data_IF_774385556599
#
_entry.id   IF_774385556599
#
_cell.length_a   1.000
_cell.length_b   1.000
_cell.length_c   1.000
_cell.angle_alpha   90.00
_cell.angle_beta   90.00
_cell.angle_gamma   90.00
#
_symmetry.space_group_name_H-M   'P 1'
#
loop_
_entity.id
_entity.type
_entity.pdbx_description
1 polymer ?
#
# COMPACT_ATOMS: atom_id res chain seq x y z
N UNK A 1 -27.15 -80.32 -27.97
CA UNK A 1 -27.25 -81.13 -26.89
C UNK A 1 -26.69 -82.48 -26.41
N UNK A 2 -27.10 -83.54 -27.26
CA UNK A 2 -26.65 -85.46 -27.14
C UNK A 2 -25.00 -85.27 -27.71
N UNK A 3 -25.27 -84.68 -28.96
CA UNK A 3 -23.49 -84.20 -29.37
C UNK A 3 -22.83 -83.80 -28.74
N UNK A 4 -23.08 -82.82 -28.31
CA UNK A 4 -22.25 -81.84 -26.94
C UNK A 4 -21.63 -82.47 -25.93
N UNK A 5 -22.34 -83.44 -25.29
CA UNK A 5 -22.00 -84.12 -24.25
C UNK A 5 -20.84 -85.14 -23.95
N UNK A 6 -21.07 -85.65 -26.14
CA UNK A 6 -20.26 -87.18 -26.18
C UNK A 6 -18.96 -86.22 -26.73
N UNK A 7 -19.12 -84.91 -27.46
CA UNK A 7 -17.41 -84.31 -27.58
C UNK A 7 -16.85 -83.87 -26.64
N UNK A 8 -17.69 -83.37 -25.37
CA UNK A 8 -16.60 -83.35 -23.88
C UNK A 8 -16.03 -84.03 -23.14
N UNK A 9 -17.13 -85.49 -23.41
CA UNK A 9 -16.43 -86.51 -22.68
C UNK A 9 -15.29 -86.78 -23.53
N UNK A 10 -15.29 -86.44 -24.51
CA UNK A 10 -13.75 -87.16 -25.55
C UNK A 10 -12.82 -86.52 -25.60
N UNK A 11 -13.39 -85.15 -25.60
CA UNK A 11 -12.15 -83.91 -24.97
C UNK A 11 -11.25 -84.34 -23.58
N UNK A 12 -12.29 -84.60 -22.65
CA UNK A 12 -11.90 -84.57 -21.35
C UNK A 12 -11.03 -86.48 -21.43
N UNK A 13 -11.51 -87.13 -22.05
CA UNK A 13 -10.70 -88.07 -22.27
C UNK A 13 -8.96 -88.04 -22.85
N UNK A 14 -9.17 -87.23 -23.81
CA UNK A 14 -7.64 -86.96 -25.12
C UNK A 14 -7.12 -86.00 -23.64
N UNK A 15 -7.34 -85.00 -22.83
CA UNK A 15 -6.79 -84.27 -22.74
C UNK A 15 -6.10 -85.03 -20.92
N UNK A 16 -7.02 -86.08 -20.87
CA UNK A 16 -6.40 -86.56 -19.76
C UNK A 16 -5.11 -88.15 -20.59
N UNK A 17 -5.07 -88.20 -21.83
CA UNK A 17 -4.27 -88.84 -22.24
C UNK A 17 -3.01 -88.00 -22.56
N UNK A 18 -3.58 -86.84 -23.05
CA UNK A 18 -2.04 -85.52 -23.21
C UNK A 18 -1.57 -85.10 -21.80
N UNK A 19 -1.71 -85.20 -20.93
CA UNK A 19 -1.34 -85.16 -19.73
C UNK A 19 -0.53 -86.08 -19.25
N UNK A 20 -0.44 -87.31 -19.67
CA UNK A 20 0.53 -88.54 -19.51
C UNK A 20 1.73 -88.74 -20.91
N UNK A 21 1.25 -87.60 -21.66
CA UNK A 21 2.18 -87.70 -22.90
C UNK A 21 3.52 -87.23 -22.79
N UNK A 22 4.57 -87.52 -23.55
CA UNK A 22 6.22 -87.06 -22.73
C UNK A 22 6.38 -85.78 -22.79
N UNK A 23 5.56 -85.15 -24.18
CA UNK A 23 5.65 -83.91 -24.24
C UNK A 23 4.94 -82.81 -23.68
N UNK A 24 4.01 -83.05 -23.10
CA UNK A 24 3.58 -82.40 -22.10
C UNK A 24 4.61 -82.11 -20.72
N UNK A 25 4.78 -83.85 -20.70
CA UNK A 25 5.32 -83.55 -19.46
C UNK A 25 7.21 -82.87 -19.36
N UNK A 26 7.62 -82.58 -20.87
CA UNK A 26 8.76 -81.78 -20.57
C UNK A 26 8.20 -80.59 -21.02
N UNK A 27 7.04 -80.20 -21.94
CA UNK A 27 6.83 -78.73 -22.00
C UNK A 27 5.81 -78.16 -20.03
N UNK A 28 5.63 -78.77 -19.02
CA UNK A 28 5.17 -78.40 -17.88
C UNK A 28 6.83 -78.56 -17.50
N UNK A 29 7.99 -79.32 -17.37
CA UNK A 29 8.63 -79.62 -16.46
C UNK A 29 9.79 -77.86 -16.96
N UNK A 30 9.81 -78.03 -18.11
CA UNK A 30 10.09 -76.29 -18.89
C UNK A 30 9.81 -75.35 -18.39
N UNK A 31 8.38 -75.13 -18.18
CA UNK A 31 8.05 -74.23 -17.25
C UNK A 31 8.18 -73.93 -15.86
N UNK A 32 8.32 -75.08 -15.10
CA UNK A 32 8.50 -75.32 -14.01
C UNK A 32 10.26 -74.76 -13.68
N UNK A 33 11.09 -75.19 -14.27
CA UNK A 33 12.27 -74.97 -14.47
C UNK A 33 12.27 -73.30 -14.71
N UNK A 34 11.73 -72.77 -15.73
CA UNK A 34 11.82 -71.19 -16.04
C UNK A 34 11.24 -70.55 -14.54
N UNK A 35 10.20 -71.09 -14.08
CA UNK A 35 9.35 -70.53 -13.24
C UNK A 35 10.86 -70.49 -11.50
N UNK A 36 11.06 -71.74 -11.67
CA UNK A 36 12.34 -72.16 -10.59
C UNK A 36 13.58 -71.09 -10.63
N UNK A 37 13.73 -70.80 -12.02
CA UNK A 37 15.12 -70.21 -12.53
C UNK A 37 14.75 -68.69 -11.96
N UNK A 38 13.61 -68.36 -12.06
CA UNK A 38 12.85 -66.59 -11.51
C UNK A 38 12.75 -66.71 -10.45
N UNK A 39 12.40 -67.27 -9.65
CA UNK A 39 12.43 -67.82 -7.87
C UNK A 39 13.70 -67.55 -7.40
N UNK A 40 14.90 -67.96 -8.39
CA UNK A 40 16.26 -67.78 -7.52
C UNK A 40 16.78 -66.81 -7.72
N UNK A 41 16.18 -66.33 -8.81
CA UNK A 41 16.81 -64.71 -9.54
C UNK A 41 16.08 -63.47 -8.37
N UNK A 42 14.96 -63.94 -8.48
CA UNK A 42 14.38 -62.96 -7.40
C UNK A 42 14.96 -62.93 -5.81
N UNK A 43 14.97 -64.27 -5.99
CA UNK A 43 15.68 -64.55 -3.76
C UNK A 43 16.76 -64.12 -3.53
N UNK A 44 18.10 -64.25 -5.31
CA UNK A 44 18.84 -63.41 -4.95
C UNK A 44 18.91 -61.79 -4.47
N UNK A 45 18.48 -61.40 -5.05
CA UNK A 45 17.76 -59.96 -5.20
C UNK A 45 17.19 -59.31 -3.73
N UNK A 46 16.55 -60.42 -3.96
CA UNK A 46 16.04 -59.89 -2.16
C UNK A 46 17.01 -60.23 -1.23
N UNK A 47 17.94 -61.00 -1.52
CA UNK A 47 19.11 -61.31 -0.01
C UNK A 47 20.06 -59.94 -0.40
N UNK A 48 20.54 -59.27 -1.46
CA UNK A 48 21.20 -58.10 -1.85
C UNK A 48 20.77 -56.60 -0.87
N UNK A 49 19.61 -57.24 -1.64
CA UNK A 49 18.52 -55.75 -0.84
C UNK A 49 18.56 -55.68 0.39
N UNK A 50 18.13 -56.75 1.15
CA UNK A 50 18.10 -57.04 2.85
C UNK A 50 19.55 -56.49 3.20
N UNK A 51 21.10 -57.35 2.54
CA UNK A 51 22.31 -56.59 2.60
C UNK A 51 22.13 -55.08 3.09
N UNK A 52 21.79 -54.29 1.84
CA UNK A 52 21.96 -52.98 1.19
C UNK A 52 20.87 -52.78 2.49
N UNK A 53 19.79 -52.56 3.09
CA UNK A 53 18.94 -51.97 4.18
C UNK A 53 19.52 -52.22 5.12
N UNK A 54 20.17 -53.30 5.30
CA UNK A 54 20.61 -53.89 7.29
C UNK A 54 22.23 -52.72 6.90
N UNK A 55 22.79 -52.55 6.20
CA UNK A 55 23.48 -51.82 6.28
C UNK A 55 23.26 -49.96 5.99
N UNK A 56 22.34 -49.59 5.50
CA UNK A 56 22.15 -48.33 4.93
C UNK A 56 21.29 -47.66 6.22
N UNK A 57 20.07 -48.49 6.42
CA UNK A 57 19.21 -48.11 7.58
C UNK A 57 19.71 -47.33 8.90
N UNK A 58 20.73 -48.30 9.59
CA UNK A 58 21.08 -48.05 10.73
C UNK A 58 21.86 -46.40 10.44
N UNK A 59 23.03 -46.54 9.43
CA UNK A 59 23.79 -45.12 9.48
C UNK A 59 23.16 -44.16 9.03
N UNK A 60 21.54 -44.28 8.37
CA UNK A 60 20.48 -43.11 8.24
C UNK A 60 20.22 -42.67 9.69
N UNK A 61 19.73 -43.91 10.40
CA UNK A 61 18.87 -43.51 11.77
C UNK A 61 20.22 -42.95 12.64
N UNK A 62 21.34 -43.32 12.77
CA UNK A 62 22.31 -42.46 13.90
C UNK A 62 22.70 -40.86 13.02
N UNK A 63 22.74 -40.66 11.73
CA UNK A 63 22.42 -39.39 10.97
C UNK A 63 21.34 -38.71 11.26
N UNK A 64 20.54 -39.32 11.76
CA UNK A 64 19.34 -38.42 11.80
C UNK A 64 18.91 -38.03 13.32
N UNK A 65 19.31 -39.25 14.62
CA UNK A 65 19.50 -39.04 15.33
C UNK A 65 20.66 -37.88 16.02
N UNK A 66 21.51 -37.51 15.18
CA UNK A 66 22.48 -37.25 15.32
C UNK A 66 21.93 -35.38 14.99
N UNK A 67 21.54 -35.10 14.15
CA UNK A 67 20.74 -33.78 13.37
C UNK A 67 19.65 -33.36 14.32
N UNK A 68 18.61 -34.57 15.25
CA UNK A 68 17.62 -33.84 16.47
C UNK A 68 18.18 -33.58 17.25
N UNK A 69 19.34 -34.35 17.47
CA UNK A 69 20.05 -33.95 18.30
C UNK A 69 20.78 -32.48 18.77
N UNK A 70 21.20 -32.61 17.14
CA UNK A 70 21.81 -30.68 17.00
C UNK A 70 20.83 -29.90 16.99
N UNK A 71 19.69 -30.06 16.28
CA UNK A 71 18.56 -29.10 16.17
C UNK A 71 18.05 -28.56 17.86
N UNK A 72 17.63 -29.77 18.53
CA UNK A 72 17.48 -29.40 20.14
C UNK A 72 17.61 -28.47 20.67
N UNK A 73 19.41 -28.57 20.92
CA UNK A 73 20.14 -27.62 21.41
C UNK A 73 20.50 -26.87 20.78
N UNK A 74 20.60 -26.00 19.20
CA UNK A 74 20.21 -25.10 18.48
C UNK A 74 18.71 -24.03 19.03
N UNK A 75 17.98 -25.15 19.21
CA UNK A 75 16.73 -24.77 19.37
C UNK A 75 16.67 -23.89 20.68
N UNK A 76 17.19 -24.60 22.01
CA UNK A 76 17.37 -24.03 23.47
C UNK A 76 17.99 -22.62 23.38
N UNK A 77 19.01 -22.84 22.37
CA UNK A 77 19.53 -21.96 22.44
C UNK A 77 18.85 -20.29 21.77
N UNK A 78 18.26 -21.00 20.69
CA UNK A 78 17.59 -19.72 20.11
C UNK A 78 16.45 -19.12 21.00
N UNK A 79 15.82 -20.29 22.05
CA UNK A 79 14.57 -19.96 23.09
C UNK A 79 15.16 -18.75 24.00
N UNK A 80 16.53 -19.30 24.97
CA UNK A 80 17.55 -18.22 25.13
C UNK A 80 17.65 -17.18 24.72
N UNK A 81 17.81 -16.89 23.52
CA UNK A 81 18.49 -15.52 23.12
C UNK A 81 17.07 -15.05 22.75
N UNK A 82 15.86 -15.29 22.64
CA UNK A 82 14.64 -14.69 22.16
C UNK A 82 14.53 -14.07 23.20
N UNK A 83 14.15 -14.56 24.77
CA UNK A 83 13.71 -14.42 25.97
C UNK A 83 14.83 -13.42 26.47
N UNK A 84 16.20 -13.02 26.23
CA UNK A 84 16.95 -12.42 26.36
C UNK A 84 16.70 -10.89 25.74
N UNK A 85 16.45 -11.29 24.28
CA UNK A 85 16.10 -10.30 23.64
C UNK A 85 14.56 -9.07 24.06
N UNK A 86 13.46 -9.98 24.41
CA UNK A 86 12.39 -9.72 24.97
C UNK A 86 12.45 -8.60 26.35
N UNK A 87 13.42 -9.21 27.18
CA UNK A 87 14.20 -8.88 28.32
C UNK A 87 14.54 -7.44 28.16
N UNK A 88 15.78 -7.29 26.82
CA UNK A 88 16.24 -6.15 26.30
C UNK A 88 15.28 -5.41 26.03
N UNK A 89 14.16 -5.57 25.26
CA UNK A 89 12.93 -4.85 24.78
C UNK A 89 12.57 -3.80 25.90
N UNK A 90 11.78 -5.25 26.57
CA UNK A 90 11.49 -4.35 27.64
C UNK A 90 11.80 -3.19 28.60
N UNK A 91 13.23 -3.77 28.73
CA UNK A 91 14.34 -2.71 29.53
C UNK A 91 14.36 -1.26 28.91
N UNK A 92 14.45 -1.59 27.44
CA UNK A 92 14.40 -0.36 26.53
C UNK A 92 13.38 0.67 26.86
N UNK A 93 12.25 -0.17 26.81
CA UNK A 93 11.06 0.35 26.80
C UNK A 93 10.65 1.49 27.69
N UNK A 94 11.10 0.27 29.14
CA UNK A 94 10.71 0.95 30.79
C UNK A 94 11.87 1.95 30.81
N UNK A 95 12.76 2.25 30.32
CA UNK A 95 13.75 3.44 30.69
C UNK A 95 13.45 4.41 29.76
N UNK A 96 13.04 4.64 28.57
CA UNK A 96 12.98 5.54 27.61
C UNK A 96 11.30 6.38 28.51
N UNK A 97 10.05 5.53 29.04
CA UNK A 97 9.15 5.39 29.48
C UNK A 97 9.33 6.46 30.58
N UNK A 98 10.59 6.19 31.29
CA UNK A 98 10.89 6.81 32.85
C UNK A 98 11.61 8.06 32.72
N UNK A 99 12.89 8.39 31.50
CA UNK A 99 13.12 9.16 30.66
C UNK A 99 11.98 10.58 30.39
N UNK A 100 11.07 9.83 29.24
CA UNK A 100 9.85 10.77 29.14
C UNK A 100 9.40 11.53 30.11
N UNK A 101 8.76 10.66 31.12
CA UNK A 101 8.41 11.63 32.03
C UNK A 101 8.93 12.22 33.07
N UNK A 102 10.71 12.19 33.03
CA UNK A 102 11.47 13.17 33.96
C UNK A 102 11.53 14.30 33.35
N UNK A 103 11.56 14.43 31.77
CA UNK A 103 12.24 15.00 30.75
C UNK A 103 10.09 16.13 31.08
N UNK A 104 9.58 15.72 30.86
CA UNK A 104 8.09 16.40 30.58
C UNK A 104 7.95 16.62 32.33
N UNK A 105 8.29 16.09 33.43
CA UNK A 105 7.96 16.88 34.87
C UNK A 105 9.35 17.95 34.73
N UNK A 106 10.57 18.06 33.68
CA UNK A 106 11.54 19.30 34.13
C UNK A 106 10.57 20.25 33.18
N UNK A 107 10.86 20.49 31.88
CA UNK A 107 9.82 21.13 30.73
C UNK A 107 8.32 21.45 31.72
N UNK A 108 7.45 20.77 32.78
CA UNK A 108 6.72 21.38 33.44
C UNK A 108 7.13 22.50 34.35
N UNK A 109 7.90 21.98 35.30
CA UNK A 109 9.02 23.03 36.42
C UNK A 109 9.12 24.78 35.14
N UNK A 110 9.48 24.25 34.21
CA UNK A 110 10.68 25.35 33.10
C UNK A 110 9.15 26.52 33.18
N UNK A 111 7.73 25.80 32.09
CA UNK A 111 6.22 26.61 31.93
C UNK A 111 6.01 26.36 33.15
N UNK A 112 5.80 26.69 34.10
CA UNK A 112 5.33 26.91 35.64
C UNK A 112 6.26 27.88 36.40
N UNK A 113 7.43 27.72 35.94
CA UNK A 113 8.86 29.34 36.60
C UNK A 113 9.16 30.44 35.28
N UNK A 114 8.75 29.91 34.30
CA UNK A 114 8.54 30.46 32.89
C UNK A 114 8.36 32.32 33.31
N UNK A 115 9.15 33.31 32.64
CA UNK A 115 9.13 34.82 33.21
C UNK A 115 7.46 34.82 32.41
N UNK A 116 6.78 36.11 33.27
CA UNK A 116 5.47 36.17 32.86
C UNK A 116 5.66 37.18 31.57
N UNK A 117 6.52 37.66 31.55
CA UNK A 117 7.08 38.71 29.96
C UNK A 117 6.90 37.95 28.43
N UNK A 118 6.87 36.66 28.72
CA UNK A 118 6.91 35.55 27.39
C UNK A 118 5.15 35.00 27.56
N UNK A 119 4.70 35.66 28.81
CA UNK A 119 2.53 35.59 28.60
C UNK A 119 2.14 36.70 28.36
N UNK A 120 2.87 37.82 28.08
CA UNK A 120 1.99 39.16 27.96
C UNK A 120 2.83 38.98 26.25
N UNK A 121 3.65 39.02 26.12
CA UNK A 121 4.00 38.77 24.47
C UNK A 121 3.23 37.61 23.84
N UNK A 122 2.74 36.70 24.16
CA UNK A 122 1.43 35.66 23.79
C UNK A 122 0.65 36.21 23.44
N UNK A 123 0.12 37.06 24.43
CA UNK A 123 -1.37 37.84 24.60
C UNK A 123 -1.23 38.67 23.70
N UNK A 124 -0.15 39.55 23.13
CA UNK A 124 0.15 40.43 22.61
C UNK A 124 -0.21 39.92 21.53
N UNK A 125 0.40 38.77 20.85
CA UNK A 125 0.45 38.23 19.27
C UNK A 125 -1.32 37.58 19.27
N UNK A 126 -1.70 37.58 20.27
CA UNK A 126 -3.12 36.57 20.21
C UNK A 126 -3.89 37.95 19.94
N UNK A 127 -3.96 38.66 20.67
CA UNK A 127 -4.82 40.23 20.32
C UNK A 127 -4.45 40.74 18.98
N UNK A 128 -3.64 40.45 18.71
CA UNK A 128 -2.99 40.46 17.30
C UNK A 128 -3.95 39.93 15.95
N UNK A 129 -4.21 38.67 16.35
CA UNK A 129 -4.58 37.29 15.49
C UNK A 129 -6.26 37.53 15.63
N UNK A 130 -6.94 38.08 16.81
CA UNK A 130 -7.93 38.53 17.15
C UNK A 130 -8.28 39.82 16.01
N UNK A 131 -7.43 40.44 16.36
CA UNK A 131 -7.52 41.81 15.15
C UNK A 131 -7.85 41.78 13.89
N UNK A 132 -7.04 40.31 13.50
CA UNK A 132 -7.00 40.52 11.96
C UNK A 132 -8.14 39.67 11.70
N UNK A 133 -8.33 38.75 12.82
CA UNK A 133 -10.10 37.83 12.26
C UNK A 133 -10.63 38.32 12.27
N UNK A 134 -11.12 39.58 12.79
CA UNK A 134 -12.39 40.50 13.04
C UNK A 134 -13.10 40.64 11.58
N UNK A 135 -13.91 40.82 11.65
CA UNK A 135 -15.03 40.65 10.09
C UNK A 135 -14.55 42.23 9.69
N UNK A 136 -14.00 43.06 8.87
CA UNK A 136 -14.17 43.95 7.82
C UNK A 136 -12.76 44.54 7.73
N UNK A 137 -11.47 43.63 8.13
CA UNK A 137 -9.67 43.85 7.80
C UNK A 137 -9.64 43.35 6.21
N UNK A 138 -10.20 42.79 5.61
CA UNK A 138 -10.08 42.27 4.53
C UNK A 138 -10.83 43.64 3.73
N UNK A 139 -10.44 44.08 3.37
CA UNK A 139 -10.44 45.21 2.04
C UNK A 139 -11.00 44.77 0.34
N UNK A 140 -11.74 45.14 -0.35
CA UNK A 140 -11.74 45.06 -1.67
C UNK A 140 -12.12 45.96 -2.32
N UNK A 141 -10.99 46.18 -2.83
CA UNK A 141 -11.22 48.03 -3.69
C UNK A 141 -11.54 47.58 -5.35
N UNK A 142 -12.62 47.43 -5.64
CA UNK A 142 -12.90 47.32 -7.12
C UNK A 142 -12.00 49.26 -8.02
N UNK A 143 -10.76 48.90 -8.52
CA UNK A 143 -10.25 50.30 -8.71
C UNK A 143 -10.37 49.79 -10.56
N UNK A 144 -12.11 50.38 -10.64
CA UNK A 144 -12.53 50.83 -11.86
C UNK A 144 -12.42 49.81 -12.86
N UNK A 145 -13.39 49.83 -14.08
CA UNK A 145 -13.26 48.62 -14.97
C UNK A 145 -13.02 49.18 -16.45
N UNK A 146 -12.18 48.48 -17.25
CA UNK A 146 -12.45 48.71 -18.83
C UNK A 146 -13.58 47.40 -19.25
N UNK A 147 -14.68 48.27 -20.30
CA UNK A 147 -15.32 47.60 -21.13
C UNK A 147 -14.79 47.71 -22.57
N UNK A 148 -14.43 46.24 -22.64
CA UNK A 148 -14.02 45.79 -24.03
C UNK A 148 -15.24 45.29 -24.94
N UNK A 149 -15.71 46.35 -25.66
CA UNK A 149 -16.78 45.86 -26.59
C UNK A 149 -16.52 44.67 -27.61
N UNK A 150 -15.78 44.35 -28.10
CA UNK A 150 -15.07 43.91 -29.34
C UNK A 150 -15.00 42.11 -28.90
N UNK A 151 -14.47 42.07 -27.40
CA UNK A 151 -14.26 41.00 -26.58
C UNK A 151 -15.07 40.53 -25.89
N UNK A 152 -16.28 41.55 -25.37
CA UNK A 152 -17.56 41.70 -24.65
C UNK A 152 -16.99 40.91 -22.80
N UNK A 153 -15.49 41.25 -22.84
CA UNK A 153 -15.22 41.48 -21.61
C UNK A 153 -14.69 42.67 -20.93
N UNK A 154 -14.96 42.32 -19.47
CA UNK A 154 -15.01 43.48 -18.43
C UNK A 154 -13.57 43.18 -17.84
N UNK A 155 -12.28 44.06 -17.81
CA UNK A 155 -11.12 44.06 -17.25
C UNK A 155 -11.82 44.51 -16.01
N UNK A 156 -11.19 43.73 -14.84
CA UNK A 156 -11.56 43.98 -13.07
C UNK A 156 -10.32 44.02 -12.74
N UNK A 157 -10.20 45.40 -12.20
CA UNK A 157 -8.80 45.54 -11.20
C UNK A 157 -8.99 45.58 -9.88
N UNK A 158 -8.99 44.54 -9.29
CA UNK A 158 -9.63 44.15 -7.65
C UNK A 158 -8.55 44.60 -6.96
N UNK A 159 -8.05 45.05 -5.62
CA UNK A 159 -6.83 45.70 -5.31
C UNK A 159 -7.79 45.29 -3.82
N UNK A 160 -6.81 44.41 -3.53
CA UNK A 160 -7.15 43.19 -1.90
C UNK A 160 -6.15 43.51 -0.96
N UNK A 161 -6.22 42.91 0.35
CA UNK A 161 -4.97 43.32 0.86
C UNK A 161 -5.02 41.50 1.98
N UNK A 162 -5.77 40.53 0.93
CA UNK A 162 -6.01 39.21 1.51
C UNK A 162 -4.57 38.96 1.65
N UNK A 163 -3.08 38.82 1.22
CA UNK A 163 -2.25 38.33 0.90
C UNK A 163 -1.33 39.07 2.03
N UNK A 164 -1.66 40.60 2.61
CA UNK A 164 -0.63 40.75 3.62
C UNK A 164 -1.28 40.20 4.71
N UNK A 165 -2.35 39.92 4.77
CA UNK A 165 -3.36 39.43 6.27
C UNK A 165 -2.94 38.20 6.31
N UNK A 166 -3.03 37.37 5.43
CA UNK A 166 -2.55 36.25 5.27
C UNK A 166 -1.15 35.82 6.26
N UNK A 167 -0.09 36.59 5.45
CA UNK A 167 0.79 36.62 5.74
C UNK A 167 1.02 37.35 7.37
N UNK A 168 0.55 37.77 7.61
CA UNK A 168 0.64 38.90 9.16
C UNK A 168 -0.13 37.49 10.02
N UNK A 169 -1.11 37.05 9.58
CA UNK A 169 -1.52 35.87 10.41
C UNK A 169 -0.47 34.53 10.44
N UNK A 170 0.26 34.30 9.91
CA UNK A 170 0.76 33.01 9.53
C UNK A 170 1.93 33.67 10.22
N UNK A 171 2.76 34.80 10.35
CA UNK A 171 3.85 35.57 11.40
C UNK A 171 3.64 35.53 12.49
N UNK A 172 2.46 35.88 13.26
CA UNK A 172 1.91 36.06 14.19
C UNK A 172 1.73 34.46 15.06
N UNK A 173 1.21 33.46 14.07
CA UNK A 173 1.04 32.39 14.47
C UNK A 173 2.69 31.11 14.98
N UNK A 174 3.78 31.88 14.05
CA UNK A 174 4.86 31.51 14.01
C UNK A 174 5.50 31.92 15.33
N UNK A 175 5.28 33.11 15.48
CA UNK A 175 5.61 33.81 16.55
C UNK A 175 5.22 33.60 18.31
N UNK A 176 3.64 32.92 18.02
CA UNK A 176 3.74 32.68 19.15
C UNK A 176 4.30 31.25 19.48
N UNK A 177 4.33 30.67 18.35
CA UNK A 177 5.07 29.13 18.65
C UNK A 177 6.61 28.78 18.90
N UNK A 178 6.80 30.61 18.50
CA UNK A 178 8.66 30.40 18.94
C UNK A 178 8.72 31.14 20.39
N UNK A 179 7.28 31.43 21.04
CA UNK A 179 7.52 32.32 22.58
C UNK A 179 7.15 30.61 23.20
N UNK A 180 6.27 30.10 22.77
CA UNK A 180 5.93 28.75 23.92
C UNK A 180 7.31 27.73 23.82
N UNK A 181 7.92 27.77 22.68
CA UNK A 181 9.31 26.72 22.93
C UNK A 181 10.19 27.89 23.34
N UNK A 182 10.35 29.43 23.77
CA UNK A 182 11.09 29.83 24.87
C UNK A 182 10.85 30.00 25.96
N UNK A 183 9.79 29.18 26.25
CA UNK A 183 9.32 29.27 28.11
C UNK A 183 9.80 27.50 28.23
N UNK A 184 10.25 26.94 27.56
CA UNK A 184 11.40 25.23 27.86
C UNK A 184 12.97 26.31 27.88
N UNK A 185 13.22 27.54 27.24
CA UNK A 185 14.33 27.59 27.96
C UNK A 185 14.67 28.21 29.10
N UNK A 186 15.71 28.41 29.96
CA UNK A 186 15.92 28.93 30.70
C UNK A 186 15.89 30.14 31.27
N UNK A 187 16.54 30.69 29.79
CA UNK A 187 17.35 32.03 29.93
C UNK A 187 16.45 32.99 28.85
N UNK A 188 15.86 34.42 29.29
CA UNK A 188 14.67 34.91 28.70
C UNK A 188 15.77 35.41 27.72
N UNK A 189 15.59 35.80 26.41
CA UNK A 189 15.60 36.32 25.60
C UNK A 189 14.63 37.82 25.00
N UNK A 190 15.15 38.53 25.80
CA UNK A 190 13.97 39.63 25.71
C UNK A 190 14.32 40.79 24.68
N UNK A 191 15.43 40.74 23.89
CA UNK A 191 15.47 41.74 22.50
C UNK A 191 15.40 40.74 21.50
N UNK A 192 15.27 39.43 21.72
CA UNK A 192 14.45 38.56 20.68
C UNK A 192 13.03 38.69 20.32
N UNK A 193 12.31 38.84 21.62
CA UNK A 193 10.28 39.22 21.73
C UNK A 193 10.48 40.92 21.21
N UNK A 194 11.41 41.62 21.54
CA UNK A 194 10.81 43.06 21.19
C UNK A 194 11.04 42.67 19.35
N UNK A 195 12.28 42.46 19.23
CA UNK A 195 12.38 42.38 17.45
C UNK A 195 10.93 41.54 16.95
N UNK A 196 10.25 40.27 17.03
CA UNK A 196 9.29 39.96 17.11
C UNK A 196 8.14 40.58 16.95
N UNK A 197 7.92 41.25 17.93
CA UNK A 197 6.57 42.02 17.91
C UNK A 197 6.98 43.31 16.98
N UNK A 198 8.24 43.80 16.85
CA UNK A 198 8.31 44.84 15.72
C UNK A 198 8.27 44.39 14.13
N UNK A 199 8.45 43.34 14.20
CA UNK A 199 8.38 43.05 13.02
C UNK A 199 7.12 42.09 12.29
N UNK A 200 5.97 42.45 12.76
CA UNK A 200 4.71 42.06 12.24
C UNK A 200 4.39 42.42 11.44
N UNK A 201 4.29 41.95 9.90
CA UNK A 201 4.01 42.77 8.63
C UNK A 201 2.90 43.99 8.76
N UNK A 202 2.85 44.63 7.72
CA UNK A 202 1.62 45.88 7.86
C UNK A 202 0.68 45.42 6.85
N UNK A 203 -0.72 45.33 7.46
CA UNK A 203 -1.73 44.82 7.05
C UNK A 203 -2.01 45.99 5.96
N UNK A 204 -2.03 46.93 5.35
CA UNK A 204 -1.88 48.12 4.68
C UNK A 204 -1.29 48.03 3.60
N UNK A 205 -1.10 46.79 2.68
CA UNK A 205 -0.08 46.02 1.60
C UNK A 205 -1.54 46.04 0.63
N UNK A 206 -1.35 46.21 -0.18
CA UNK A 206 -2.90 45.75 -1.79
C UNK A 206 -1.86 45.15 -2.39
N UNK A 207 -2.64 44.51 -2.88
CA UNK A 207 -2.07 43.30 -3.95
C UNK A 207 -3.12 43.82 -5.21
N UNK A 208 -3.08 44.30 -6.48
CA UNK A 208 -3.89 44.61 -7.77
C UNK A 208 -3.55 43.53 -8.07
N UNK A 209 -5.00 42.49 -8.47
CA UNK A 209 -5.44 41.61 -8.93
C UNK A 209 -6.40 42.03 -10.29
N UNK A 210 -5.80 41.74 -11.66
CA UNK A 210 -6.10 41.68 -12.87
C UNK A 210 -6.80 40.70 -13.08
N UNK A 211 -8.25 40.49 -13.48
CA UNK A 211 -9.03 39.55 -13.97
C UNK A 211 -9.82 39.83 -14.95
N UNK A 212 -10.10 39.39 -16.06
CA UNK A 212 -10.93 39.56 -17.15
C UNK A 212 -12.57 38.76 -16.85
N UNK A 213 -13.72 39.56 -16.31
CA UNK A 213 -15.18 38.95 -16.52
C UNK A 213 -15.72 39.01 -17.62
N UNK A 214 -16.63 38.00 -18.29
CA UNK A 214 -17.42 38.26 -18.86
C UNK A 214 -18.79 39.16 -18.61
N UNK A 215 -18.97 40.06 -20.14
CA UNK A 215 -20.09 40.96 -19.40
C UNK A 215 -21.59 40.53 -19.05
N UNK A 216 -22.20 41.48 -18.28
CA UNK A 216 -23.39 40.74 -17.62
C UNK A 216 -24.26 40.27 -18.73
N UNK A 217 -24.95 39.53 -19.66
CA UNK A 217 -25.81 38.83 -20.44
C UNK A 217 -24.88 38.84 -22.12
N UNK A 218 -23.85 38.77 -22.29
CA UNK A 218 -22.97 38.11 -22.83
C UNK A 218 -22.92 36.69 -22.83
N UNK A 219 -23.43 36.31 -23.93
CA UNK A 219 -23.24 34.64 -24.73
C UNK A 219 -21.36 34.88 -24.74
N UNK A 220 -20.84 34.55 -23.36
CA UNK A 220 -19.32 34.51 -23.79
C UNK A 220 -18.77 33.54 -24.79
N UNK A 221 -17.94 34.07 -25.34
CA UNK A 221 -16.76 33.33 -26.30
C UNK A 221 -16.52 32.09 -25.64
N UNK A 222 -17.51 31.12 -25.74
CA UNK A 222 -17.34 29.79 -24.96
C UNK A 222 -17.43 29.07 -26.53
N UNK A 223 -16.08 28.85 -27.03
CA UNK A 223 -15.69 28.27 -28.45
C UNK A 223 -17.06 27.09 -28.69
N UNK A 224 -17.41 25.92 -27.57
CA UNK A 224 -19.12 25.57 -27.46
C UNK A 224 -19.94 25.89 -28.06
N UNK A 225 -20.10 27.50 -28.51
CA UNK A 225 -21.46 28.40 -28.40
C UNK A 225 -21.21 28.38 -30.30
N UNK A 226 -20.14 28.21 -30.62
CA UNK A 226 -19.59 27.91 -31.85
C UNK A 226 -20.00 26.46 -33.10
N UNK A 227 -20.06 25.55 -32.12
CA UNK A 227 -20.40 24.30 -32.62
C UNK A 227 -21.66 24.12 -32.83
N UNK A 228 -22.56 23.69 -33.64
CA UNK A 228 -23.77 23.49 -33.87
C UNK A 228 -23.86 22.55 -32.50
N UNK A 229 -25.43 23.26 -32.20
CA UNK A 229 -26.31 22.00 -31.17
C UNK A 229 -26.07 20.72 -32.15
N UNK A 230 -26.48 19.77 -30.60
CA UNK A 230 -26.70 18.25 -31.20
C UNK A 230 -27.94 18.08 -32.39
N UNK A 231 -28.78 19.25 -32.15
CA UNK A 231 -30.06 19.23 -32.55
C UNK A 231 -29.96 19.39 -34.52
N UNK A 232 -28.60 20.45 -34.56
CA UNK A 232 -28.34 21.16 -35.88
C UNK A 232 -27.62 19.95 -36.41
N UNK A 233 -26.68 19.59 -35.86
CA UNK A 233 -25.86 18.45 -36.19
C UNK A 233 -26.51 17.28 -36.52
N UNK A 234 -27.64 16.54 -36.02
CA UNK A 234 -28.38 15.83 -36.24
C UNK A 234 -29.22 16.14 -37.54
N UNK A 235 -29.74 17.11 -37.98
CA UNK A 235 -30.69 17.64 -38.86
C UNK A 235 -29.80 17.75 -39.88
N UNK A 236 -28.51 17.95 -39.51
CA UNK A 236 -27.41 18.12 -40.82
C UNK A 236 -27.08 16.76 -41.34
N UNK A 237 -26.96 15.86 -40.77
CA UNK A 237 -26.90 14.36 -40.71
C UNK A 237 -28.07 14.04 -41.91
N UNK A 238 -28.89 14.16 -41.36
CA UNK A 238 -30.50 13.54 -42.01
C UNK A 238 -30.86 14.29 -43.20
N UNK A 239 -30.46 15.29 -43.18
CA UNK A 239 -30.79 16.18 -44.62
C UNK A 239 -29.24 15.77 -45.59
N UNK A 240 -28.30 15.29 -45.52
CA UNK A 240 -27.55 14.47 -45.97
C UNK A 240 -27.58 13.52 -46.36
N UNK A 241 -28.09 12.27 -45.31
CA UNK A 241 -28.38 11.01 -45.69
C UNK A 241 -29.87 11.01 -46.77
N UNK A 242 -30.47 11.94 -47.14
CA UNK A 242 -31.63 11.83 -47.58
C UNK A 242 -31.67 12.42 -48.99
N UNK A 243 -30.38 13.43 -49.20
CA UNK A 243 -29.53 13.37 -50.41
C UNK A 243 -28.95 12.22 -50.74
N UNK A 244 -28.40 11.42 -49.95
CA UNK A 244 -27.84 10.56 -50.50
C UNK A 244 -28.50 9.17 -50.85
N UNK A 245 -29.59 9.18 -49.92
CA UNK A 245 -30.45 8.24 -50.74
C UNK A 245 -31.19 8.56 -51.75
N UNK A 246 -31.37 10.05 -52.34
CA UNK A 246 -31.39 10.24 -53.31
C UNK A 246 -31.02 10.28 -54.98
N UNK A 247 -30.12 10.61 -54.71
CA UNK A 247 -28.82 10.14 -55.46
C UNK A 247 -28.57 8.87 -55.86
N UNK A 248 -28.61 7.66 -54.56
CA UNK A 248 -28.72 6.60 -54.79
C UNK A 248 -29.76 5.57 -55.70
N UNK A 249 -31.06 6.27 -55.56
CA UNK A 249 -31.67 5.61 -56.36
C UNK A 249 -32.17 6.14 -57.57
N UNK A 250 -31.54 6.83 -58.10
CA UNK A 250 -30.93 6.96 -59.17
C UNK A 250 -30.51 5.88 -59.83
#
# INVERSE_FOLDING_TARGET
MKNDKKEAEKLKELLKKADGHPMMKAILAEEAAAILAKRMEADGKIEVLKKERDEIIPRLQADLAGKEAKYKTVKTALDVAVDEFKKAKVTLSSKGLSLDRAISRQADILIETADPALDEAIVFFNGKLDFLRSPGRIDHIACGSERNIFTDTKTVKEENNVDAVRSALAYCHAAVKELEKMKLTPSLDVEKIEKMKTGVPSIDVYTAVTGEKPLPGSKGVNPLHLLPSDSEMDYRRDTVMEKVKKVMKR
#
